data_IF_485264920340
#
_entry.id   IF_485264920340
#
_cell.length_a   1.000
_cell.length_b   1.000
_cell.length_c   1.000
_cell.angle_alpha   90.00
_cell.angle_beta   90.00
_cell.angle_gamma   90.00
#
_symmetry.space_group_name_H-M   'P 1'
#
loop_
_entity.id
_entity.type
_entity.pdbx_description
1 polymer ?
#
# COMPACT_ATOMS: atom_id res chain seq x y z
N UNK A 1 -6.43 -9.20 15.72
CA UNK A 1 -6.43 -9.13 15.40
C UNK A 1 -5.48 -8.25 15.52
N UNK A 2 -5.10 -8.20 15.23
CA UNK A 2 -4.55 -7.69 15.21
C UNK A 2 -3.89 -7.38 15.60
N UNK A 3 -3.43 -7.36 15.41
CA UNK A 3 -2.69 -7.06 16.17
C UNK A 3 -2.61 -6.28 16.03
N UNK A 4 -2.39 -5.62 16.47
CA UNK A 4 -1.90 -4.90 16.17
C UNK A 4 -1.07 -4.37 16.40
N UNK A 5 -0.28 -4.42 16.12
CA UNK A 5 0.65 -4.03 16.12
C UNK A 5 1.30 -2.86 15.67
N UNK A 6 1.73 -2.73 15.69
CA UNK A 6 2.03 -2.17 15.31
C UNK A 6 2.84 -1.69 14.77
N UNK A 7 2.72 -1.54 14.34
CA UNK A 7 3.40 -0.57 14.13
C UNK A 7 4.31 -0.46 13.82
N UNK A 8 4.92 -0.68 13.38
CA UNK A 8 5.59 -0.08 12.78
C UNK A 8 6.37 0.37 12.71
N UNK A 9 6.55 0.71 13.03
CA UNK A 9 7.02 1.02 12.24
C UNK A 9 7.72 1.91 11.93
N UNK A 10 7.94 1.67 11.68
CA UNK A 10 8.57 1.94 10.85
C UNK A 10 9.05 2.20 10.70
N UNK A 11 9.31 2.65 10.10
CA UNK A 11 10.39 2.99 9.83
C UNK A 11 11.23 3.97 9.78
N UNK A 12 11.10 3.69 10.07
CA UNK A 12 10.63 4.17 10.56
C UNK A 12 11.77 4.96 10.33
N UNK A 13 11.82 4.70 9.84
CA UNK A 13 12.68 5.43 9.25
C UNK A 13 12.58 5.67 8.56
N UNK A 14 12.38 5.77 8.20
CA UNK A 14 12.33 6.36 8.11
C UNK A 14 12.78 6.80 7.23
N UNK A 15 12.72 6.88 7.57
CA UNK A 15 13.07 6.78 7.22
C UNK A 15 13.25 8.21 6.34
N UNK A 16 12.93 7.80 6.23
CA UNK A 16 13.69 9.05 5.88
C UNK A 16 13.56 9.45 5.14
N UNK A 17 13.40 9.49 4.80
CA UNK A 17 13.60 10.00 4.10
C UNK A 17 12.86 10.13 2.65
N UNK A 18 12.38 10.05 2.86
CA UNK A 18 11.83 10.52 1.79
C UNK A 18 12.13 8.71 0.76
N UNK A 19 10.67 8.98 0.47
CA UNK A 19 10.85 8.17 -0.76
C UNK A 19 12.15 8.08 -1.31
N UNK A 20 13.34 8.86 -1.53
CA UNK A 20 14.56 8.58 -1.92
C UNK A 20 15.22 7.66 -1.36
N UNK A 21 14.99 7.60 -0.08
CA UNK A 21 16.38 6.83 0.61
C UNK A 21 16.02 5.53 0.52
N UNK A 22 14.20 5.06 0.23
CA UNK A 22 14.38 3.73 -0.06
C UNK A 22 13.58 3.14 -1.57
N UNK A 23 13.84 4.30 -2.46
CA UNK A 23 13.67 4.26 -3.85
C UNK A 23 11.99 3.85 -3.69
N UNK A 24 11.21 4.37 -3.69
CA UNK A 24 9.91 4.13 -2.98
C UNK A 24 9.29 5.66 -3.54
N UNK A 25 8.06 6.37 -4.29
CA UNK A 25 7.19 7.17 -4.53
C UNK A 25 7.71 7.94 -5.19
N UNK A 26 7.09 8.94 -5.39
CA UNK A 26 7.24 10.09 -6.48
C UNK A 26 6.32 11.40 -6.01
N UNK A 27 6.69 11.95 -6.59
CA UNK A 27 5.88 13.87 -6.56
C UNK A 27 5.36 13.51 -8.04
N UNK A 28 5.68 12.69 -9.26
CA UNK A 28 4.52 13.23 -9.98
C UNK A 28 3.19 12.89 -9.77
N UNK A 29 2.27 13.47 -9.95
CA UNK A 29 0.87 12.93 -10.36
C UNK A 29 0.38 13.08 -8.65
N UNK A 30 0.90 13.61 -7.58
CA UNK A 30 0.75 13.84 -6.27
C UNK A 30 0.07 15.33 -5.54
N UNK A 31 -1.21 15.29 -6.20
CA UNK A 31 -1.65 16.81 -5.77
C UNK A 31 -2.59 16.60 -4.43
N UNK A 32 -2.30 15.52 -4.03
CA UNK A 32 -3.14 15.44 -2.23
C UNK A 32 -3.89 14.38 -2.69
N UNK A 33 -4.84 14.08 -1.34
CA UNK A 33 -5.33 12.66 -1.25
C UNK A 33 -6.47 12.94 -2.30
N UNK A 34 -6.62 12.29 -3.70
CA UNK A 34 -7.70 12.98 -4.30
C UNK A 34 -8.98 11.19 -4.08
N UNK A 35 -8.58 10.46 -3.31
CA UNK A 35 -9.40 9.10 -3.14
C UNK A 35 -10.55 9.41 -2.65
N UNK A 36 -11.75 8.57 -2.37
CA UNK A 36 -12.87 8.87 -1.55
C UNK A 36 -12.17 8.23 -0.06
N UNK A 37 -12.60 9.33 0.89
CA UNK A 37 -12.17 8.99 1.95
C UNK A 37 -12.97 8.17 2.76
N UNK A 38 -12.42 7.02 3.62
CA UNK A 38 -12.84 6.08 4.21
C UNK A 38 -12.33 4.47 3.30
N UNK A 39 -11.65 4.56 2.30
CA UNK A 39 -12.01 3.36 1.72
C UNK A 39 -10.40 3.25 0.99
N UNK A 40 -10.16 1.76 0.89
CA UNK A 40 -8.76 1.06 1.22
C UNK A 40 -7.90 2.64 0.36
N UNK A 41 -7.93 3.12 -0.84
CA UNK A 41 -6.94 3.61 -1.71
C UNK A 41 -6.90 5.01 -0.47
N UNK A 42 -7.74 5.71 -0.03
CA UNK A 42 -7.28 6.76 0.59
C UNK A 42 -6.25 6.55 1.70
N UNK A 43 -6.69 5.21 2.34
CA UNK A 43 -6.15 5.40 3.71
C UNK A 43 -4.47 4.26 3.13
N UNK A 44 -4.25 3.93 1.58
CA UNK A 44 -2.97 3.76 1.29
C UNK A 44 -2.05 5.02 1.06
N UNK A 45 -2.83 6.02 0.23
CA UNK A 45 -2.49 7.24 0.50
C UNK A 45 -1.59 7.91 1.13
N UNK A 46 -2.55 7.83 2.48
CA UNK A 46 -2.58 8.36 3.21
C UNK A 46 -1.68 8.02 4.61
N UNK A 47 -1.57 6.62 4.68
CA UNK A 47 -0.25 5.83 5.15
C UNK A 47 1.41 5.38 4.65
N UNK A 48 1.22 5.93 3.06
CA UNK A 48 2.25 6.17 2.41
C UNK A 48 3.52 7.44 2.65
N UNK A 49 2.64 8.48 2.88
CA UNK A 49 2.42 9.79 2.94
C UNK A 49 3.60 9.94 4.43
N UNK A 50 2.42 9.56 5.52
CA UNK A 50 2.99 9.18 6.89
C UNK A 50 4.32 8.34 6.70
N UNK A 51 4.79 7.78 6.24
CA UNK A 51 6.34 7.16 5.89
C UNK A 51 7.10 7.86 5.10
N UNK A 52 6.77 8.69 4.50
CA UNK A 52 7.77 10.02 3.36
C UNK A 52 7.82 9.62 1.89
N UNK A 53 6.79 8.49 1.81
CA UNK A 53 6.15 8.12 0.46
C UNK A 53 5.17 8.75 -0.25
N UNK A 54 5.68 9.66 -1.51
CA UNK A 54 4.56 10.43 -2.33
C UNK A 54 3.94 9.46 -3.42
N UNK A 55 2.74 9.46 -3.43
CA UNK A 55 1.78 8.93 -4.49
C UNK A 55 1.22 9.09 -4.89
N UNK A 56 1.15 9.25 -6.52
CA UNK A 56 0.10 9.53 -7.60
C UNK A 56 -1.16 9.62 -7.16
N UNK A 57 -2.27 10.89 -7.12
CA UNK A 57 -3.42 10.75 -6.78
C UNK A 57 -3.95 9.95 -7.55
N UNK A 58 -4.50 9.18 -8.89
CA UNK A 58 -5.03 9.01 -9.65
C UNK A 58 -4.77 7.76 -10.13
N UNK A 59 -4.24 6.57 -9.00
CA UNK A 59 -4.16 5.26 -9.74
C UNK A 59 -5.21 4.58 -9.61
N UNK A 60 -6.53 5.22 -9.60
CA UNK A 60 -7.57 4.87 -9.97
C UNK A 60 -8.28 3.98 -8.66
N UNK A 61 -9.00 2.61 -8.99
CA UNK A 61 -8.96 1.52 -7.60
C UNK A 61 -8.18 0.93 -7.21
N UNK A 62 -8.20 0.03 -5.92
CA UNK A 62 -6.76 -0.24 -5.22
C UNK A 62 -6.53 -1.50 -6.30
N UNK A 63 -7.19 -2.22 -6.88
CA UNK A 63 -6.66 -3.34 -8.10
C UNK A 63 -6.40 -3.04 -9.20
N UNK A 64 -6.16 -1.35 -9.58
CA UNK A 64 -5.60 -0.95 -10.78
C UNK A 64 -4.31 -0.06 -10.03
N UNK A 65 -4.32 -0.31 -9.18
CA UNK A 65 -2.86 0.61 -8.79
C UNK A 65 -1.16 0.29 -9.41
N UNK A 66 -1.19 -1.00 -9.54
CA UNK A 66 -0.42 -1.88 -10.34
C UNK A 66 -0.24 -1.66 -11.88
N UNK A 67 -1.33 -1.21 -12.38
CA UNK A 67 -1.70 -1.13 -13.63
C UNK A 67 -1.29 0.22 -14.22
N UNK A 68 -1.64 1.47 -13.37
CA UNK A 68 -1.28 2.63 -14.06
C UNK A 68 -0.10 3.46 -12.80
N UNK A 69 0.27 3.01 -11.87
CA UNK A 69 1.92 3.09 -11.14
C UNK A 69 2.86 3.86 -12.18
N UNK A 70 3.19 2.91 -13.27
CA UNK A 70 4.17 2.57 -14.53
C UNK A 70 4.28 4.22 -15.21
N UNK A 71 3.19 4.07 -15.03
CA UNK A 71 3.00 6.03 -15.73
C UNK A 71 3.75 7.21 -15.26
N UNK A 72 3.26 6.78 -13.83
CA UNK A 72 4.29 7.54 -13.15
C UNK A 72 5.56 7.71 -12.60
N UNK A 73 6.13 6.61 -13.27
CA UNK A 73 7.36 6.70 -12.73
C UNK A 73 8.04 5.41 -11.46
N UNK A 74 6.71 4.98 -10.90
CA UNK A 74 6.54 4.16 -9.61
C UNK A 74 7.40 2.54 -10.39
N UNK A 75 8.17 1.77 -9.78
CA UNK A 75 8.27 0.77 -9.49
C UNK A 75 7.69 -0.48 -9.35
N UNK A 76 7.23 -1.04 -10.11
CA UNK A 76 5.91 -2.38 -9.82
C UNK A 76 6.38 -3.66 -10.54
N UNK A 77 6.77 -4.56 -8.80
CA UNK A 77 7.45 -5.91 -9.12
C UNK A 77 6.47 -6.95 -8.11
N UNK A 78 7.18 -7.87 -7.62
CA UNK A 78 6.37 -8.72 -6.93
C UNK A 78 7.43 -8.49 -5.35
N UNK A 79 8.69 -8.11 -5.44
CA UNK A 79 9.23 -7.72 -4.22
C UNK A 79 8.85 -6.96 -2.85
N UNK A 80 8.27 -7.47 -2.32
CA UNK A 80 7.81 -7.01 -0.82
C UNK A 80 8.77 -5.98 -0.10
N UNK A 81 8.61 -4.92 -0.31
CA UNK A 81 9.24 -3.58 0.81
C UNK A 81 8.37 -2.93 1.75
N UNK A 82 8.71 -2.28 2.80
CA UNK A 82 7.90 -1.63 4.14
C UNK A 82 7.51 -0.33 3.01
N UNK A 83 6.32 -0.12 3.13
CA UNK A 83 5.74 1.53 2.62
C UNK A 83 5.08 1.15 1.15
N UNK A 84 5.93 -0.17 0.55
CA UNK A 84 4.80 -0.15 -0.53
C UNK A 84 3.69 -0.80 -0.65
N UNK A 85 2.80 0.05 -1.55
CA UNK A 85 1.47 -0.15 -1.59
C UNK A 85 1.31 -2.06 -2.69
N UNK A 86 0.71 -2.70 -1.91
CA UNK A 86 0.08 -4.00 -2.47
C UNK A 86 -0.85 -4.12 -2.61
N UNK A 87 -0.93 -3.73 -4.04
CA UNK A 87 -1.96 -4.08 -5.02
C UNK A 87 -2.92 -5.18 -5.34
N UNK A 88 -4.24 -5.13 -4.80
CA UNK A 88 -4.69 -6.88 -5.10
C UNK A 88 -5.73 -7.04 -6.33
N UNK A 89 -5.68 -7.56 -7.33
CA UNK A 89 -6.37 -7.41 -8.87
C UNK A 89 -7.68 -8.21 -7.88
N UNK A 90 -8.61 -8.12 -8.65
CA UNK A 90 -10.20 -8.31 -7.82
C UNK A 90 -10.34 -9.78 -7.87
N UNK A 91 -10.74 -9.85 -6.65
CA UNK A 91 -11.19 -11.62 -5.68
C UNK A 91 -9.67 -12.15 -5.35
N UNK A 92 -8.44 -11.89 -5.24
CA UNK A 92 -7.69 -12.03 -4.98
C UNK A 92 -7.22 -11.76 -3.56
N UNK A 93 -7.17 -12.68 -3.05
CA UNK A 93 -6.86 -12.68 -1.37
C UNK A 93 -8.13 -11.92 -0.67
N UNK A 94 -9.48 -12.38 -1.04
CA UNK A 94 -10.26 -12.22 -0.62
C UNK A 94 -10.74 -10.42 -0.95
N UNK A 95 -10.15 -9.72 -1.76
CA UNK A 95 -10.61 -8.06 -2.21
C UNK A 95 -11.40 -8.31 -3.25
N UNK A 96 -12.35 -6.84 -3.41
CA UNK A 96 -13.78 -7.10 -3.74
C UNK A 96 -13.34 -7.63 -5.04
N UNK A 97 -14.42 -7.97 -5.72
CA UNK A 97 -14.34 -9.05 -7.07
C UNK A 97 -14.68 -7.86 -8.38
N UNK A 98 -14.66 -6.58 -7.88
CA UNK A 98 -15.12 -5.98 -9.24
C UNK A 98 -13.62 -4.59 -8.51
N UNK A 99 -13.57 -3.92 -7.18
CA UNK A 99 -12.53 -2.95 -7.78
C UNK A 99 -11.09 -3.27 -6.77
N UNK A 100 -11.22 -4.52 -6.72
CA UNK A 100 -9.95 -5.14 -5.83
C UNK A 100 -9.64 -4.22 -4.69
N UNK A 101 -8.22 -4.11 -4.42
CA UNK A 101 -7.88 -3.75 -3.48
C UNK A 101 -6.74 -3.13 -2.92
N UNK A 102 -6.37 -2.67 -2.00
CA UNK A 102 -4.39 -2.01 -1.94
C UNK A 102 -4.68 -2.10 -0.45
N UNK A 103 -3.08 -2.21 0.19
CA UNK A 103 -3.06 -2.75 1.74
C UNK A 103 -1.43 -1.81 1.16
N UNK A 104 -0.98 -1.78 2.49
CA UNK A 104 0.63 -1.13 2.78
C UNK A 104 1.21 -1.87 3.60
N UNK A 105 2.33 -2.62 3.05
CA UNK A 105 3.09 -3.13 3.89
C UNK A 105 3.56 -2.48 4.94
N UNK A 106 3.23 -2.99 6.01
CA UNK A 106 4.15 -2.71 7.59
C UNK A 106 5.41 -3.53 7.33
N UNK A 107 5.62 -4.96 7.39
CA UNK A 107 6.45 -5.22 7.99
C UNK A 107 6.72 -6.66 6.74
N UNK A 108 8.51 -6.83 6.31
CA UNK A 108 8.65 -8.10 6.01
C UNK A 108 9.41 -9.04 6.77
N UNK A 109 8.95 -10.25 6.79
CA UNK A 109 9.47 -11.51 7.27
C UNK A 109 9.77 -12.43 5.86
N UNK A 110 10.15 -13.66 6.40
CA UNK A 110 10.98 -14.25 5.86
C UNK A 110 10.71 -14.81 4.26
N UNK A 111 8.91 -15.22 4.50
CA UNK A 111 8.06 -15.70 3.83
C UNK A 111 6.79 -15.21 4.13
N UNK A 112 6.71 -13.90 4.81
CA UNK A 112 5.44 -13.23 5.54
C UNK A 112 6.11 -11.98 5.41
N UNK A 113 4.60 -11.31 4.92
CA UNK A 113 4.48 -9.63 5.56
C UNK A 113 3.30 -9.60 6.05
N UNK A 114 3.68 -7.99 7.00
CA UNK A 114 2.10 -7.72 7.47
C UNK A 114 1.81 -6.58 7.05
N UNK A 115 0.42 -6.38 6.77
CA UNK A 115 0.09 -5.79 5.53
C UNK A 115 -1.13 -4.46 6.71
N UNK A 116 -1.20 -3.02 6.32
CA UNK A 116 -2.70 -2.79 7.30
C UNK A 116 -3.28 -2.08 5.97
N UNK A 117 -4.40 -1.80 5.55
CA UNK A 117 -5.48 -1.99 4.92
C UNK A 117 -6.89 -1.63 5.77
N UNK A 118 -7.39 -0.72 4.96
CA UNK A 118 -8.81 0.11 5.54
C UNK A 118 -10.06 -0.58 4.25
N UNK A 119 -10.97 -0.34 5.28
CA UNK A 119 -12.48 -1.15 4.37
C UNK A 119 -12.91 -2.56 4.04
N UNK A 120 -11.69 -3.31 4.79
CA UNK A 120 -12.06 -4.31 4.69
C UNK A 120 -13.35 -4.84 6.36
N UNK A 121 -12.80 -4.35 7.04
CA UNK A 121 -13.67 -4.51 8.25
C UNK A 121 -15.37 -2.86 7.77
N UNK A 122 -14.99 -2.21 7.28
CA UNK A 122 -16.05 -1.18 6.90
C UNK A 122 -15.64 0.14 6.31
N UNK A 123 -15.86 0.92 6.35
CA UNK A 123 -14.88 2.35 6.06
C UNK A 123 -14.57 2.98 6.96
N UNK A 124 -13.60 3.50 7.21
CA UNK A 124 -12.73 4.39 7.82
C UNK A 124 -12.08 2.89 9.42
N UNK A 125 -11.90 1.73 9.19
CA UNK A 125 -11.74 1.16 10.02
C UNK A 125 -10.01 0.34 9.21
N UNK A 126 -8.92 0.47 10.14
CA UNK A 126 -7.64 0.26 9.80
C UNK A 126 -7.65 -1.37 10.21
N UNK A 127 -7.10 -2.47 9.96
CA UNK A 127 -6.93 -3.07 10.00
C UNK A 127 -5.85 -4.20 9.11
N UNK A 128 -5.08 -5.00 10.19
CA UNK A 128 -4.08 -5.82 9.97
C UNK A 128 -4.42 -7.45 9.59
N UNK A 129 -3.60 -7.84 8.66
CA UNK A 129 -3.30 -8.97 8.98
C UNK A 129 -2.32 -9.24 7.72
N UNK A 130 -1.35 -11.08 8.12
CA UNK A 130 -0.21 -11.27 7.50
C UNK A 130 -0.79 -11.93 6.44
N UNK A 131 0.15 -11.90 5.09
CA UNK A 131 -0.01 -13.06 4.14
C UNK A 131 1.18 -13.71 4.23
N UNK A 132 1.11 -14.51 3.34
CA UNK A 132 2.14 -15.45 3.24
C UNK A 132 2.56 -15.73 1.66
N UNK A 133 3.64 -16.38 1.35
CA UNK A 133 4.16 -16.58 -0.01
C UNK A 133 3.80 -14.91 -0.78
N UNK A 134 4.65 -13.79 -0.15
CA UNK A 134 4.18 -12.66 -0.49
C UNK A 134 4.93 -11.81 -2.06
N UNK A 135 5.76 -13.51 -2.89
CA UNK A 135 6.39 -12.77 -4.16
C UNK A 135 4.59 -12.94 -5.21
N UNK A 136 3.72 -13.33 -4.43
CA UNK A 136 2.46 -13.90 -5.91
C UNK A 136 2.08 -12.55 -5.60
N UNK A 137 2.23 -11.47 -4.71
CA UNK A 137 1.45 -10.21 -5.32
C UNK A 137 1.93 -9.24 -5.79
N UNK A 138 1.04 -8.05 -6.13
CA UNK A 138 2.02 -7.40 -6.72
C UNK A 138 2.21 -6.03 -6.05
N UNK A 139 3.34 -5.02 -5.82
CA UNK A 139 4.02 -3.93 -5.25
C UNK A 139 3.98 -2.97 -5.95
N UNK A 140 3.50 -1.69 -5.59
CA UNK A 140 3.67 -0.80 -5.86
C UNK A 140 4.70 -0.09 -4.91
N UNK A 141 6.17 0.86 -6.12
CA UNK A 141 7.04 1.33 -4.77
C UNK A 141 7.14 2.80 -5.30
#
# INVERSE_FOLDING_TARGET
PAPSAPAPSAPSGGSTSAGGSTGQGTSNGDVGNRYVAGQCTWYAYNRRKEMGIGTPSFLHNGGQWYIYAPQYGLRVDHSPQVGAALSFPPGVAGADGYYGHVAVVEAVYGNSILISEMNVKGEFIVSQRVLYNPGQYWYVH
#
